data_IF_058211285948
#
_entry.id   IF_058211285948
#
_cell.length_a   1.000
_cell.length_b   1.000
_cell.length_c   1.000
_cell.angle_alpha   90.00
_cell.angle_beta   90.00
_cell.angle_gamma   90.00
#
_symmetry.space_group_name_H-M   'P 1'
#
loop_
_entity.id
_entity.type
_entity.pdbx_description
1 polymer ?
#
# COMPACT_ATOMS: atom_id res chain seq x y z
N UNK A 1 29.15 -9.91 1.55
CA UNK A 1 29.56 -10.72 0.21
C UNK A 1 28.69 -10.55 -0.77
N UNK A 2 27.84 -11.49 0.35
CA UNK A 2 26.33 -12.17 -0.32
C UNK A 2 24.99 -11.73 -0.95
N UNK A 3 24.79 -10.55 -0.16
CA UNK A 3 23.59 -9.88 -0.35
C UNK A 3 23.81 -8.98 -1.73
N UNK A 4 25.53 -8.10 -2.37
CA UNK A 4 25.40 -7.90 -3.38
C UNK A 4 25.15 -9.30 -5.01
N UNK A 5 25.87 -10.36 -4.11
CA UNK A 5 25.43 -11.49 -5.65
C UNK A 5 24.39 -11.61 -5.20
N UNK A 6 23.46 -11.73 -4.65
CA UNK A 6 21.91 -12.43 -4.97
C UNK A 6 20.97 -11.37 -5.60
N UNK A 7 21.31 -9.74 -5.65
CA UNK A 7 20.77 -8.85 -6.44
C UNK A 7 20.93 -8.75 -8.05
N UNK A 8 22.27 -9.80 -8.57
CA UNK A 8 22.33 -9.91 -9.85
C UNK A 8 21.68 -11.36 -10.49
N UNK A 9 20.96 -11.76 -9.64
CA UNK A 9 20.54 -13.35 -10.03
C UNK A 9 19.44 -13.01 -10.49
N UNK A 10 19.05 -13.47 -12.02
CA UNK A 10 17.35 -13.68 -12.65
C UNK A 10 16.73 -14.50 -11.75
N UNK A 11 15.48 -14.28 -12.26
CA UNK A 11 15.01 -15.74 -11.33
C UNK A 11 13.30 -14.98 -12.96
N UNK A 12 13.02 -16.32 -13.10
CA UNK A 12 11.58 -16.58 -14.06
C UNK A 12 10.37 -16.61 -12.85
N UNK A 13 10.42 -16.69 -11.73
CA UNK A 13 9.26 -17.18 -10.72
C UNK A 13 8.02 -16.56 -11.42
N UNK A 14 8.61 -15.01 -11.28
CA UNK A 14 7.47 -14.17 -11.49
C UNK A 14 6.59 -14.23 -12.58
N UNK A 15 7.36 -14.14 -14.10
CA UNK A 15 6.64 -14.43 -15.10
C UNK A 15 6.04 -15.84 -14.89
N UNK A 16 6.48 -17.13 -14.40
CA UNK A 16 5.97 -18.20 -14.53
C UNK A 16 4.56 -18.29 -13.50
N UNK A 17 4.69 -17.95 -12.45
CA UNK A 17 3.41 -17.90 -11.66
C UNK A 17 2.24 -16.66 -11.77
N UNK A 18 2.77 -15.51 -12.85
CA UNK A 18 1.60 -14.63 -12.56
C UNK A 18 0.49 -15.13 -13.62
N UNK A 19 -0.46 -14.61 -13.10
CA UNK A 19 -1.89 -15.06 -13.84
C UNK A 19 -2.30 -13.19 -14.34
N UNK A 20 -2.18 -13.66 -15.71
CA UNK A 20 -2.69 -12.01 -16.44
C UNK A 20 -4.07 -11.90 -16.07
N UNK A 21 -4.95 -10.61 -15.83
CA UNK A 21 -6.05 -10.85 -14.99
C UNK A 21 -7.01 -10.81 -16.43
N UNK A 22 -6.55 -10.47 -17.71
CA UNK A 22 -7.04 -10.45 -19.37
C UNK A 22 -6.96 -12.24 -19.98
N UNK A 23 -6.06 -12.90 -19.09
CA UNK A 23 -6.47 -14.16 -19.61
C UNK A 23 -7.60 -15.17 -19.22
N UNK A 24 -7.87 -14.52 -17.94
CA UNK A 24 -8.91 -15.46 -17.46
C UNK A 24 -11.10 -14.27 -17.23
N UNK A 25 -11.34 -15.45 -16.92
CA UNK A 25 -12.66 -14.89 -17.10
C UNK A 25 -12.91 -13.94 -15.17
N UNK A 26 -13.61 -13.05 -15.68
CA UNK A 26 -13.61 -12.36 -13.89
C UNK A 26 -15.18 -11.79 -14.29
N UNK A 27 -16.24 -12.11 -13.27
CA UNK A 27 -17.46 -12.27 -13.67
C UNK A 27 -18.10 -11.43 -12.47
N UNK A 28 -18.64 -10.37 -12.90
CA UNK A 28 -19.33 -9.79 -11.63
C UNK A 28 -20.62 -10.14 -11.22
N UNK A 29 -21.46 -9.70 -9.83
CA UNK A 29 -22.62 -10.65 -9.84
C UNK A 29 -23.91 -9.32 -10.41
N UNK A 30 -24.91 -9.68 -10.78
CA UNK A 30 -25.92 -8.83 -11.19
C UNK A 30 -25.81 -7.50 -10.60
N UNK A 31 -26.21 -7.64 -9.64
CA UNK A 31 -26.13 -6.32 -8.18
C UNK A 31 -24.81 -6.40 -7.61
N UNK A 32 -23.69 -5.31 -8.46
CA UNK A 32 -22.74 -4.88 -7.71
C UNK A 32 -22.51 -4.35 -6.59
N UNK A 33 -21.69 -4.70 -5.57
CA UNK A 33 -21.46 -4.38 -4.41
C UNK A 33 -20.58 -3.44 -4.19
N UNK A 34 -20.72 -2.22 -3.14
CA UNK A 34 -19.71 -1.53 -3.02
C UNK A 34 -18.63 -1.77 -2.29
N UNK A 35 -17.62 -0.90 -2.31
CA UNK A 35 -16.09 -1.42 -1.58
C UNK A 35 -15.84 -0.44 -0.41
N UNK A 36 -15.49 -0.44 0.50
CA UNK A 36 -14.71 0.42 1.00
C UNK A 36 -13.50 -0.36 1.49
N UNK A 37 -12.27 0.36 0.87
CA UNK A 37 -10.69 -0.66 1.23
C UNK A 37 -10.24 0.82 2.03
N UNK A 38 -10.07 -0.31 3.23
CA UNK A 38 -8.95 1.19 4.66
C UNK A 38 -7.28 0.81 4.27
N UNK A 39 -6.67 1.28 4.29
CA UNK A 39 -5.41 0.88 3.81
C UNK A 39 -4.79 1.29 5.41
N UNK A 40 -4.57 0.57 6.77
CA UNK A 40 -3.90 1.33 7.83
C UNK A 40 -2.07 1.43 7.66
N UNK A 41 -1.68 2.37 8.04
CA UNK A 41 -0.60 2.58 7.85
C UNK A 41 -0.03 1.81 9.15
N UNK A 42 1.24 0.98 8.38
CA UNK A 42 2.12 0.27 9.77
C UNK A 42 1.18 -0.58 10.37
N UNK A 43 -0.13 -0.51 10.24
CA UNK A 43 -0.69 -2.15 11.05
C UNK A 43 -0.86 -3.34 11.18
N UNK A 44 0.00 -3.94 12.18
CA UNK A 44 0.16 -5.23 12.08
C UNK A 44 -0.17 -6.28 13.40
N UNK A 45 -0.76 -7.62 13.04
CA UNK A 45 -1.06 -8.45 14.11
C UNK A 45 -0.56 -8.21 15.00
N UNK A 46 0.58 -7.77 15.10
CA UNK A 46 2.22 -7.80 16.56
C UNK A 46 1.39 -7.01 18.27
N UNK A 47 0.47 -6.40 17.37
CA UNK A 47 0.69 -5.13 18.59
C UNK A 47 -0.76 -5.61 19.48
N UNK A 48 -1.40 -7.09 19.22
CA UNK A 48 -1.95 -7.22 20.36
C UNK A 48 -1.90 -8.17 20.86
N UNK A 49 -2.15 -8.64 22.07
CA UNK A 49 -1.52 -9.85 22.93
C UNK A 49 -1.16 -11.27 22.23
N UNK A 50 -0.58 -11.98 22.55
CA UNK A 50 -0.18 -13.15 23.25
C UNK A 50 -1.19 -13.86 22.71
N UNK A 51 -2.20 -13.68 23.77
CA UNK A 51 -3.58 -14.82 23.77
C UNK A 51 -4.59 -14.49 22.55
N UNK A 52 -4.24 -13.52 21.84
CA UNK A 52 -5.39 -13.07 20.72
C UNK A 52 -4.30 -13.51 19.29
N UNK A 53 -3.20 -13.73 19.45
CA UNK A 53 -2.66 -13.91 17.95
C UNK A 53 -1.57 -12.93 17.68
N UNK A 54 -1.62 -11.96 19.17
CA UNK A 54 0.20 -10.65 18.56
C UNK A 54 0.80 -11.03 19.41
N UNK A 55 2.03 -10.35 19.74
CA UNK A 55 2.99 -10.90 20.03
C UNK A 55 3.24 -9.93 21.33
N UNK A 56 2.74 -8.68 21.94
CA UNK A 56 2.80 -8.09 22.86
C UNK A 56 2.33 -8.47 24.07
N UNK A 57 2.42 -8.08 25.25
CA UNK A 57 1.90 -8.42 26.80
C UNK A 57 0.55 -7.96 26.75
N UNK A 58 0.11 -6.66 26.43
CA UNK A 58 -0.61 -5.89 26.31
C UNK A 58 -1.58 -5.87 24.90
N UNK A 59 -2.31 -5.93 25.07
CA UNK A 59 -3.25 -6.00 23.69
C UNK A 59 -3.50 -4.47 23.26
N UNK A 60 -2.90 -3.95 22.41
CA UNK A 60 -2.84 -2.37 22.31
C UNK A 60 -3.90 -1.43 21.23
N UNK A 61 -4.21 -2.85 20.48
CA UNK A 61 -5.41 -2.39 19.31
C UNK A 61 -6.99 -3.60 19.64
N UNK A 62 -7.03 -3.38 20.72
CA UNK A 62 -8.70 -3.97 21.12
C UNK A 62 -9.68 -4.19 20.22
N UNK A 63 -9.63 -3.12 19.41
CA UNK A 63 -10.75 -3.26 18.42
C UNK A 63 -10.74 -3.69 17.27
N UNK A 64 -9.68 -3.48 16.60
CA UNK A 64 -9.48 -4.20 15.64
C UNK A 64 -8.89 -5.46 15.95
N UNK A 65 -8.64 -5.79 16.90
CA UNK A 65 -8.88 -7.49 17.49
C UNK A 65 -9.73 -8.32 16.99
N UNK A 66 -11.29 -7.16 17.52
CA UNK A 66 -11.95 -7.67 17.74
C UNK A 66 -13.10 -7.68 16.33
N UNK A 67 -12.49 -7.29 15.71
CA UNK A 67 -12.89 -6.82 13.99
C UNK A 67 -12.41 -8.04 13.02
N UNK A 68 -11.42 -8.54 13.60
CA UNK A 68 -10.46 -9.76 12.97
C UNK A 68 -11.30 -10.70 13.23
N UNK A 69 -12.07 -10.99 14.76
CA UNK A 69 -11.89 -12.41 15.26
C UNK A 69 -13.48 -12.22 15.03
N UNK A 70 -14.62 -11.29 14.51
CA UNK A 70 -15.80 -11.20 14.63
C UNK A 70 -16.19 -11.56 13.00
N UNK A 71 -14.99 -11.40 11.86
CA UNK A 71 -15.23 -11.66 10.65
C UNK A 71 -13.91 -12.31 10.04
N UNK A 72 -13.94 -11.91 8.82
CA UNK A 72 -12.90 -12.98 8.28
C UNK A 72 -11.12 -12.32 8.31
N UNK A 73 -10.83 -13.30 8.79
CA UNK A 73 -8.69 -12.94 8.57
C UNK A 73 -8.18 -14.09 8.12
N UNK A 74 -9.18 -15.04 7.75
CA UNK A 74 -8.40 -16.35 7.31
C UNK A 74 -7.68 -17.62 8.32
N UNK A 75 -7.76 -17.16 9.35
CA UNK A 75 -7.33 -17.77 10.27
C UNK A 75 -8.20 -19.39 10.69
N UNK A 76 -9.45 -19.58 9.62
CA UNK A 76 -9.88 -20.66 9.85
C UNK A 76 -11.05 -20.89 11.31
N UNK A 77 -10.55 -21.89 12.11
CA UNK A 77 -11.19 -22.34 13.18
C UNK A 77 -10.44 -21.85 14.12
N UNK A 78 -9.04 -21.38 14.50
CA UNK A 78 -8.06 -20.76 15.00
C UNK A 78 -8.59 -18.93 15.56
N UNK A 79 -8.87 -19.09 16.92
CA UNK A 79 -9.47 -17.33 17.29
C UNK A 79 -8.11 -16.58 17.57
N UNK A 80 -6.87 -16.92 17.27
CA UNK A 80 -5.71 -16.19 16.95
C UNK A 80 -6.37 -14.96 15.73
N UNK A 81 -5.54 -14.11 15.51
CA UNK A 81 -5.24 -12.98 14.66
C UNK A 81 -4.39 -14.09 13.69
N UNK A 82 -4.95 -13.57 12.40
CA UNK A 82 -4.20 -14.35 11.04
C UNK A 82 -4.13 -12.79 10.49
N UNK A 83 -3.16 -12.58 9.35
CA UNK A 83 -2.90 -11.39 8.50
C UNK A 83 -2.10 -11.78 7.45
N UNK A 84 -1.58 -11.62 6.56
CA UNK A 84 -0.73 -11.56 5.10
C UNK A 84 0.65 -10.66 5.37
N UNK A 85 1.47 -11.75 4.84
CA UNK A 85 3.35 -11.32 4.96
C UNK A 85 3.26 -10.42 4.05
N UNK A 86 4.43 -9.13 4.57
CA UNK A 86 4.74 -8.06 3.77
C UNK A 86 5.96 -9.31 3.03
N UNK A 87 6.07 -9.18 2.05
CA UNK A 87 7.55 -9.89 1.06
C UNK A 87 7.98 -8.76 0.50
N UNK A 88 9.36 -9.29 0.01
CA UNK A 88 10.34 -8.54 -1.18
C UNK A 88 9.48 -7.25 -1.97
N UNK A 89 9.40 -5.92 -2.12
CA UNK A 89 8.95 -4.76 -2.98
C UNK A 89 7.50 -4.93 -2.63
N UNK A 90 6.89 -4.84 -1.36
CA UNK A 90 5.91 -4.85 -0.69
C UNK A 90 5.89 -3.76 0.67
N UNK A 91 7.21 -3.87 1.24
CA UNK A 91 7.04 -3.64 2.52
C UNK A 91 7.67 -2.01 2.98
N UNK A 92 6.91 -0.59 2.06
CA UNK A 92 6.42 0.87 2.09
C UNK A 92 5.17 0.86 1.48
N UNK A 93 5.00 2.12 1.95
CA UNK A 93 3.00 2.33 1.37
C UNK A 93 2.84 2.31 -0.14
N UNK A 94 3.97 2.81 -0.79
CA UNK A 94 3.53 2.40 -2.51
C UNK A 94 3.68 1.33 -2.62
N UNK A 95 4.40 0.24 -2.28
CA UNK A 95 4.86 -1.09 -3.00
C UNK A 95 3.61 -2.27 -2.26
N UNK A 96 3.29 -1.82 -0.53
CA UNK A 96 2.02 -2.10 -0.14
C UNK A 96 0.84 -1.96 -1.27
N UNK A 97 0.45 -0.72 -1.62
CA UNK A 97 -0.69 -0.43 -2.12
C UNK A 97 -0.74 -0.99 -3.34
N UNK A 98 0.53 -1.01 -4.56
CA UNK A 98 0.65 -1.67 -5.45
C UNK A 98 0.50 -3.22 -5.78
N UNK A 99 0.97 -3.73 -4.71
CA UNK A 99 1.15 -5.47 -4.36
C UNK A 99 -0.65 -5.85 -3.73
N UNK A 100 -1.05 -5.25 -3.05
CA UNK A 100 -2.78 -5.76 -2.97
C UNK A 100 -3.57 -4.89 -3.69
N UNK A 101 -3.31 -4.31 -4.52
CA UNK A 101 -4.09 -3.90 -6.08
C UNK A 101 -3.95 -4.60 -7.56
N UNK A 102 -2.50 -5.00 -7.71
CA UNK A 102 -2.22 -5.59 -8.28
C UNK A 102 -1.61 -7.08 -8.64
N UNK A 103 -1.03 -7.24 -7.18
CA UNK A 103 -0.77 -8.64 -7.33
C UNK A 103 0.81 -8.91 -7.19
N UNK A 104 1.67 -7.76 -7.55
CA UNK A 104 2.95 -7.71 -8.33
C UNK A 104 3.63 -7.01 -7.27
N UNK A 105 5.10 -7.33 -6.69
CA UNK A 105 5.75 -6.81 -6.12
C UNK A 105 6.46 -5.32 -7.16
N UNK A 106 6.78 -4.10 -6.02
CA UNK A 106 7.30 -3.18 -6.60
C UNK A 106 8.55 -3.17 -6.54
N UNK A 107 9.52 -4.05 -7.59
CA UNK A 107 10.64 -4.44 -7.03
C UNK A 107 11.30 -3.88 -8.85
N UNK A 108 11.71 -2.40 -8.48
CA UNK A 108 12.59 -2.08 -9.66
C UNK A 108 13.85 -1.73 -9.73
N UNK A 109 14.87 -1.71 -10.94
CA UNK A 109 16.18 -0.73 -10.61
C UNK A 109 16.25 1.10 -10.21
N UNK A 110 14.96 1.33 -9.94
CA UNK A 110 14.58 2.92 -9.33
C UNK A 110 14.73 2.80 -8.01
N UNK A 111 14.75 4.37 -7.42
CA UNK A 111 14.43 3.85 -6.07
C UNK A 111 13.13 3.81 -5.36
N UNK A 112 12.51 3.61 -4.17
CA UNK A 112 11.46 2.72 -3.80
C UNK A 112 10.22 3.61 -3.96
N UNK A 113 10.89 5.31 -3.89
CA UNK A 113 9.33 6.29 -4.07
C UNK A 113 9.63 6.99 -5.49
N UNK A 114 10.21 6.47 -6.86
CA UNK A 114 10.99 7.12 -7.72
C UNK A 114 9.83 7.12 -8.37
N UNK A 115 8.97 6.35 -8.55
CA UNK A 115 7.56 5.64 -9.76
C UNK A 115 7.53 7.30 -9.72
N UNK A 116 6.62 8.76 -9.08
CA UNK A 116 6.30 10.12 -9.38
C UNK A 116 7.07 10.49 -10.23
N UNK A 117 8.35 10.11 -10.34
CA UNK A 117 9.01 10.85 -11.84
C UNK A 117 8.67 10.14 -13.41
N UNK A 118 7.63 9.46 -13.26
CA UNK A 118 7.47 8.54 -14.59
C UNK A 118 6.49 9.19 -14.79
N UNK A 119 6.57 8.81 -16.30
CA UNK A 119 5.31 9.12 -17.62
C UNK A 119 3.83 8.25 -17.02
N UNK A 120 4.10 7.09 -17.06
CA UNK A 120 3.27 5.94 -16.94
C UNK A 120 4.08 4.39 -15.19
N UNK A 121 2.93 4.09 -14.90
CA UNK A 121 3.04 3.35 -13.99
C UNK A 121 2.48 1.57 -14.44
N UNK A 122 3.04 0.65 -14.95
CA UNK A 122 2.80 -0.25 -15.20
C UNK A 122 1.79 -0.33 -16.10
N UNK A 123 1.96 1.10 -17.65
CA UNK A 123 0.62 0.57 -18.47
C UNK A 123 0.30 -0.93 -18.71
N UNK A 124 1.22 -1.98 -19.34
CA UNK A 124 0.62 -2.99 -19.70
C UNK A 124 0.01 -3.85 -18.77
N UNK A 125 -0.32 -3.68 -17.11
CA UNK A 125 -0.89 -4.39 -16.55
C UNK A 125 -2.69 -4.16 -16.06
N UNK A 126 -3.22 -5.16 -15.87
CA UNK A 126 -4.39 -4.83 -15.20
C UNK A 126 -4.58 -5.17 -13.88
N UNK A 127 -5.01 -3.74 -13.08
CA UNK A 127 -5.16 -3.75 -11.45
C UNK A 127 -6.70 -4.12 -11.30
N UNK A 128 -6.99 -4.16 -9.50
CA UNK A 128 -8.58 -3.77 -8.58
C UNK A 128 -8.93 -2.41 -9.63
N UNK A 129 -7.90 -1.44 -9.75
CA UNK A 129 -8.79 -0.13 -9.97
C UNK A 129 -9.42 -0.29 -11.51
N UNK A 130 -8.09 -1.11 -12.56
CA UNK A 130 -8.85 -1.35 -13.99
C UNK A 130 -10.11 -2.05 -13.93
N UNK A 131 -10.17 -2.94 -12.94
CA UNK A 131 -11.36 -4.17 -13.16
C UNK A 131 -12.52 -3.58 -12.88
N UNK A 132 -12.58 -2.39 -11.52
CA UNK A 132 -13.82 -1.90 -11.12
C UNK A 132 -14.29 -0.72 -12.11
N UNK A 133 -13.60 -0.16 -13.20
CA UNK A 133 -13.27 0.76 -13.51
C UNK A 133 -14.19 0.70 -14.39
N UNK A 134 -14.26 -0.89 -15.21
CA UNK A 134 -14.40 -1.65 -16.50
C UNK A 134 -15.67 -2.13 -16.00
N UNK A 135 -15.96 -2.05 -14.92
CA UNK A 135 -17.23 -2.63 -14.37
C UNK A 135 -18.54 -1.30 -14.08
N UNK A 136 -18.10 -0.39 -13.70
CA UNK A 136 -18.71 0.46 -13.94
C UNK A 136 -18.67 1.67 -12.44
N UNK A 137 -17.82 1.14 -11.68
CA UNK A 137 -17.58 1.88 -10.49
C UNK A 137 -16.93 2.72 -10.10
N UNK A 138 -17.07 3.99 -9.55
CA UNK A 138 -17.20 5.54 -9.00
C UNK A 138 -15.96 5.39 -8.30
N UNK A 139 -14.56 5.41 -8.30
CA UNK A 139 -13.69 5.28 -7.86
C UNK A 139 -13.06 6.71 -6.59
N UNK A 140 -12.39 6.73 -5.59
CA UNK A 140 -11.92 7.31 -5.01
C UNK A 140 -11.10 7.50 -4.12
N UNK A 141 -9.59 7.84 -4.07
CA UNK A 141 -8.07 7.46 -3.27
C UNK A 141 -8.62 8.88 -1.89
N UNK A 142 -8.70 8.74 -0.69
CA UNK A 142 -9.03 9.60 0.16
C UNK A 142 -7.72 9.33 0.98
N UNK A 143 -6.55 10.33 0.88
CA UNK A 143 -5.52 9.99 1.54
C UNK A 143 -5.58 12.14 2.61
N UNK A 144 -4.42 11.85 3.70
CA UNK A 144 -4.36 13.16 4.51
C UNK A 144 -3.12 13.64 3.77
N UNK A 145 -2.19 13.01 3.44
CA UNK A 145 -0.88 13.61 2.47
C UNK A 145 -1.07 13.81 0.81
N UNK A 146 -0.46 14.07 0.31
CA UNK A 146 0.29 14.11 -0.95
C UNK A 146 0.05 13.21 -2.20
N UNK A 147 -1.04 13.04 -2.96
CA UNK A 147 -1.18 11.66 -3.46
C UNK A 147 0.14 11.45 -4.62
N UNK A 148 0.87 12.69 -5.43
CA UNK A 148 1.96 12.57 -5.81
C UNK A 148 3.11 11.69 -5.29
N UNK A 149 3.32 11.75 -4.03
CA UNK A 149 4.39 11.14 -3.26
C UNK A 149 4.20 9.94 -3.43
N UNK A 150 5.60 9.43 -4.05
CA UNK A 150 5.73 7.83 -4.47
C UNK A 150 5.21 7.29 -5.76
N UNK A 151 4.05 7.84 -6.28
CA UNK A 151 3.91 7.64 -7.38
C UNK A 151 1.94 7.17 -7.25
N UNK A 152 1.60 7.16 -6.06
CA UNK A 152 0.21 6.94 -6.06
C UNK A 152 -0.77 7.76 -7.04
N UNK A 153 -0.42 9.00 -6.75
CA UNK A 153 -1.48 9.84 -7.92
C UNK A 153 -1.46 9.43 -9.24
N UNK A 154 0.20 8.77 -9.61
CA UNK A 154 0.15 8.31 -10.94
C UNK A 154 -0.84 7.15 -10.99
N UNK A 155 -0.25 6.12 -10.35
CA UNK A 155 -1.07 4.96 -10.26
C UNK A 155 -2.73 4.80 -10.31
N UNK A 156 -3.19 5.41 -9.76
CA UNK A 156 -4.71 5.44 -9.28
C UNK A 156 -5.07 5.90 -10.19
N UNK A 157 -4.69 7.37 -11.17
CA UNK A 157 -5.28 7.82 -11.98
C UNK A 157 -5.16 6.94 -13.61
N UNK A 158 -4.22 6.25 -13.37
CA UNK A 158 -3.49 5.82 -14.54
C UNK A 158 -4.92 4.42 -14.90
N UNK A 159 -4.48 3.67 -13.58
CA UNK A 159 -5.06 2.40 -13.43
C UNK A 159 -6.69 2.51 -12.67
N UNK A 160 -7.65 3.18 -13.33
CA UNK A 160 -9.17 2.84 -12.60
C UNK A 160 -9.75 4.44 -12.77
N UNK A 161 -9.08 5.91 -13.03
CA UNK A 161 -9.58 6.88 -13.22
C UNK A 161 -10.19 7.42 -11.21
N UNK A 162 -9.31 6.54 -10.55
CA UNK A 162 -9.59 7.62 -9.23
C UNK A 162 -9.67 9.27 -9.22
N UNK A 163 -10.84 9.71 -8.40
CA UNK A 163 -10.76 10.38 -7.82
C UNK A 163 -9.68 11.11 -6.89
N UNK A 164 -8.73 11.96 -6.40
CA UNK A 164 -7.65 12.37 -6.03
C UNK A 164 -8.07 12.91 -4.47
N UNK A 165 -8.31 12.78 -3.96
CA UNK A 165 -8.96 13.81 -2.20
C UNK A 165 -7.79 13.44 -1.60
N UNK A 166 -6.44 14.75 -1.82
CA UNK A 166 -5.23 14.31 -0.80
C UNK A 166 -5.56 15.67 -0.29
N UNK A 167 -4.07 15.69 0.43
CA UNK A 167 -4.05 16.86 1.17
C UNK A 167 -3.97 18.42 0.34
N UNK A 168 -3.91 18.23 -0.56
CA UNK A 168 -3.93 19.53 -1.92
C UNK A 168 -5.32 19.84 -1.98
N UNK A 169 -6.34 18.74 -2.32
CA UNK A 169 -7.26 18.60 -2.61
C UNK A 169 -8.47 19.34 -1.40
N UNK A 170 -7.89 18.90 -0.04
CA UNK A 170 -8.45 19.57 1.14
C UNK A 170 -8.18 20.74 1.16
N UNK A 171 -7.32 21.60 0.82
CA UNK A 171 -7.26 22.95 0.75
C UNK A 171 -8.03 23.33 0.11
N UNK A 172 -7.65 23.06 -1.65
CA UNK A 172 -8.16 23.74 -2.67
C UNK A 172 -9.67 23.86 -2.34
N UNK A 173 -10.29 22.92 -1.47
CA UNK A 173 -11.45 22.56 -1.57
C UNK A 173 -12.12 23.50 0.19
N UNK A 174 -11.15 24.09 0.46
CA UNK A 174 -11.67 24.91 1.87
C UNK A 174 -12.18 23.75 3.18
N UNK A 175 -11.34 22.23 3.27
CA UNK A 175 -12.15 21.36 4.10
C UNK A 175 -10.98 21.60 5.26
N UNK A 176 -9.75 22.20 4.69
CA UNK A 176 -9.02 22.43 6.05
C UNK A 176 -8.24 24.03 5.42
N UNK A 177 -7.93 25.12 6.56
CA UNK A 177 -7.09 25.99 6.25
C UNK A 177 -5.84 25.57 5.16
N UNK A 178 -5.35 26.44 4.77
CA UNK A 178 -4.83 26.93 3.44
C UNK A 178 -3.17 26.64 4.05
N UNK A 179 -2.88 26.97 5.41
CA UNK A 179 -1.89 26.88 6.35
C UNK A 179 -1.90 25.78 7.29
N UNK A 180 -2.90 24.59 7.30
CA UNK A 180 -3.24 23.75 8.06
C UNK A 180 -2.41 22.81 7.35
N UNK A 181 -1.08 22.44 8.27
CA UNK A 181 -0.73 20.69 8.32
C UNK A 181 0.27 20.67 9.23
N UNK A 182 -0.46 19.12 9.63
CA UNK A 182 0.02 18.24 10.79
C UNK A 182 0.55 17.06 10.03
N UNK A 183 2.00 16.73 10.85
CA UNK A 183 2.68 15.48 10.40
C UNK A 183 2.73 15.09 8.38
N UNK A 184 2.09 14.42 7.96
CA UNK A 184 1.60 14.68 6.55
C UNK A 184 0.99 15.12 5.54
N UNK A 185 0.38 16.06 6.26
CA UNK A 185 -0.81 16.59 5.71
C UNK A 185 -1.82 16.99 6.89
N UNK A 186 -3.09 16.54 6.88
CA UNK A 186 -3.83 16.52 7.62
C UNK A 186 -3.71 15.20 8.94
N UNK A 187 -4.71 14.76 9.80
CA UNK A 187 -4.63 13.88 10.82
C UNK A 187 -5.87 12.98 10.40
N UNK A 188 -5.86 11.43 10.96
CA UNK A 188 -6.59 10.94 10.57
C UNK A 188 -7.92 11.03 11.22
N UNK A 189 -8.22 11.62 11.97
CA UNK A 189 -9.52 12.52 12.65
C UNK A 189 -10.51 13.11 11.76
N UNK A 190 -9.75 13.70 10.55
CA UNK A 190 -10.08 14.30 9.41
C UNK A 190 -10.47 13.38 8.41
N UNK A 191 -9.44 12.72 8.03
CA UNK A 191 -9.47 11.81 7.29
C UNK A 191 -10.87 10.76 7.24
N UNK A 192 -11.25 9.72 8.74
CA UNK A 192 -12.29 9.37 8.59
C UNK A 192 -13.90 10.53 8.58
N UNK A 193 -13.72 11.96 9.15
CA UNK A 193 -14.93 12.56 9.02
C UNK A 193 -14.98 13.23 7.34
N UNK A 194 -14.22 12.88 6.58
CA UNK A 194 -14.00 13.41 5.33
C UNK A 194 -14.66 12.09 4.60
N UNK A 195 -14.45 10.88 5.28
CA UNK A 195 -14.82 9.64 4.57
C UNK A 195 -15.97 9.56 4.83
N UNK A 196 -16.97 10.08 5.84
CA UNK A 196 -18.15 9.66 6.31
C UNK A 196 -18.72 10.55 5.07
N UNK A 197 -18.44 11.88 5.01
CA UNK A 197 -18.93 12.58 4.13
C UNK A 197 -19.07 12.30 2.67
N UNK A 198 -17.68 11.72 2.12
CA UNK A 198 -17.73 11.28 1.18
C UNK A 198 -19.18 9.67 0.64
N UNK A 199 -18.91 9.20 2.08
CA UNK A 199 -19.73 8.07 1.80
C UNK A 199 -21.18 8.73 1.36
N UNK A 200 -21.70 9.15 2.42
CA UNK A 200 -23.21 9.74 2.17
C UNK A 200 -23.14 10.26 0.85
N UNK A 201 -22.09 11.46 0.17
CA UNK A 201 -22.49 11.90 -1.02
C UNK A 201 -22.69 10.38 -2.18
N UNK A 202 -21.59 9.31 -2.12
CA UNK A 202 -21.18 8.30 -3.06
C UNK A 202 -22.76 7.70 -3.10
N UNK A 203 -23.24 7.30 -1.43
CA UNK A 203 -24.94 6.65 -1.45
C UNK A 203 -25.85 6.93 -2.25
N UNK A 204 -25.74 8.03 -2.71
CA UNK A 204 -27.13 8.86 -3.36
C UNK A 204 -26.81 8.36 -4.74
N UNK A 205 -26.08 8.19 -5.32
CA UNK A 205 -25.80 7.85 -6.46
C UNK A 205 -26.08 6.28 -6.91
N UNK A 206 -26.49 5.80 -8.37
CA UNK A 206 -26.74 4.66 -8.88
C UNK A 206 -25.60 3.57 -9.24
N UNK A 207 -24.51 3.93 -9.40
CA UNK A 207 -23.49 3.61 -9.53
C UNK A 207 -22.54 2.95 -8.18
N UNK A 208 -22.14 1.83 -8.42
CA UNK A 208 -21.48 1.17 -7.66
C UNK A 208 -20.20 2.26 -7.23
N UNK A 209 -19.52 1.98 -5.97
CA UNK A 209 -18.41 2.97 -5.31
C UNK A 209 -17.27 2.01 -5.12
N UNK A 210 -16.38 2.40 -4.65
CA UNK A 210 -15.13 2.35 -4.42
C UNK A 210 -14.43 3.50 -3.78
N UNK A 211 -14.28 3.40 -2.16
CA UNK A 211 -13.46 4.14 -1.70
C UNK A 211 -12.51 3.76 -1.14
N UNK A 212 -11.06 3.86 -1.39
CA UNK A 212 -9.80 3.69 -1.32
C UNK A 212 -9.38 4.39 -0.17
N UNK A 213 -8.73 4.52 0.97
CA UNK A 213 -8.28 5.02 1.87
C UNK A 213 -7.15 4.53 2.84
N UNK A 214 -6.14 5.41 2.86
CA UNK A 214 -5.11 5.11 3.80
C UNK A 214 -5.02 6.41 4.97
N UNK A 215 -4.89 5.74 6.38
CA UNK A 215 -4.34 6.78 7.40
C UNK A 215 -2.60 6.63 7.04
N UNK A 216 -2.64 7.71 8.48
CA UNK A 216 -1.14 8.52 8.52
C UNK A 216 -0.63 8.62 9.55
N UNK A 217 -1.52 8.59 10.32
CA UNK A 217 -1.10 9.12 12.47
C UNK A 217 -0.18 7.85 12.62
N UNK A 218 0.03 6.94 12.47
CA UNK A 218 0.73 5.78 12.71
C UNK A 218 1.62 5.26 11.37
N UNK A 219 2.12 6.21 10.97
CA UNK A 219 3.65 6.57 10.49
C UNK A 219 4.37 6.80 11.21
N UNK A 220 6.07 5.83 11.67
CA UNK A 220 7.12 6.06 11.87
C UNK A 220 8.01 7.09 11.98
N UNK A 221 8.57 7.76 12.77
CA UNK A 221 8.72 7.54 14.09
C UNK A 221 7.51 7.34 15.01
N UNK A 222 7.34 6.69 15.78
CA UNK A 222 6.19 7.13 17.00
C UNK A 222 5.04 7.76 16.82
N UNK A 223 4.79 7.74 15.72
CA UNK A 223 3.29 8.39 14.92
C UNK A 223 3.09 10.04 15.19
N UNK A 224 1.87 10.20 14.67
CA UNK A 224 1.51 11.74 14.98
C UNK A 224 0.28 11.35 16.86
N UNK A 225 0.25 12.73 17.63
CA UNK A 225 -0.80 12.20 18.84
C UNK A 225 -1.66 13.44 18.25
N UNK A 226 -2.58 12.99 18.50
CA UNK A 226 -3.78 13.91 18.38
C UNK A 226 -4.36 13.88 19.31
N UNK A 227 -5.72 15.14 19.53
CA UNK A 227 -6.49 15.63 20.48
C UNK A 227 -7.18 14.14 21.27
N UNK A 228 -7.17 12.91 20.23
CA UNK A 228 -7.88 11.48 20.48
C UNK A 228 -7.09 10.53 21.49
N UNK A 229 -5.91 10.65 20.98
CA UNK A 229 -5.15 9.81 21.78
C UNK A 229 -5.09 9.42 23.31
N UNK A 230 -5.49 8.21 23.31
CA UNK A 230 -5.14 8.17 24.98
C UNK A 230 -3.41 8.14 24.95
N UNK A 231 -3.21 7.67 26.80
CA UNK A 231 -1.78 8.21 27.59
C UNK A 231 -1.76 6.74 28.29
N UNK A 232 -2.48 5.80 27.94
CA UNK A 232 -2.75 4.77 28.87
C UNK A 232 -1.80 3.11 29.07
N UNK A 233 -0.32 3.85 28.04
CA UNK A 233 0.30 2.92 27.13
C UNK A 233 1.33 3.53 27.72
N UNK A 234 2.74 3.03 27.93
CA UNK A 234 4.13 3.15 27.87
C UNK A 234 5.01 4.18 26.83
N UNK A 235 4.46 4.12 25.59
CA UNK A 235 4.84 4.00 24.34
C UNK A 235 4.36 5.17 24.19
N UNK A 236 4.49 6.63 22.87
CA UNK A 236 3.94 7.40 22.49
C UNK A 236 3.78 6.49 21.15
N UNK A 237 3.91 5.29 20.54
CA UNK A 237 3.65 4.49 19.59
C UNK A 237 2.37 3.54 19.81
N UNK A 238 2.53 3.27 20.83
CA UNK A 238 1.38 2.10 21.37
C UNK A 238 0.18 3.41 21.82
N UNK A 239 0.81 4.61 22.01
CA UNK A 239 -1.17 5.08 22.16
C UNK A 239 -1.49 5.91 20.66
N UNK A 240 -0.42 6.27 19.88
CA UNK A 240 -1.09 6.07 18.81
C UNK A 240 -1.57 5.30 17.97
N UNK A 241 -1.09 4.28 18.10
CA UNK A 241 -1.76 2.87 17.62
C UNK A 241 -3.01 2.55 18.11
N UNK A 242 -3.48 2.71 19.34
CA UNK A 242 -4.53 2.30 20.16
C UNK A 242 -5.60 3.18 19.94
N UNK A 243 -5.19 4.66 19.50
CA UNK A 243 -5.82 5.66 18.91
C UNK A 243 -6.67 5.78 17.53
N UNK A 244 -5.60 4.84 16.42
CA UNK A 244 -5.85 3.95 15.55
C UNK A 244 -7.20 3.11 15.12
N UNK A 245 -6.75 2.40 16.37
CA UNK A 245 -7.75 1.19 16.36
C UNK A 245 -9.20 1.27 17.01
N UNK A 246 -9.31 2.58 17.86
CA UNK A 246 -10.54 3.27 18.46
C UNK A 246 -11.11 3.70 16.95
N UNK A 247 -10.70 4.61 16.56
CA UNK A 247 -11.18 5.32 15.33
C UNK A 247 -11.57 4.69 14.38
N UNK A 248 -10.82 3.30 13.89
CA UNK A 248 -11.27 2.34 12.86
C UNK A 248 -12.78 1.61 13.59
N UNK A 249 -12.62 1.40 15.07
CA UNK A 249 -13.56 0.72 15.57
C UNK A 249 -14.87 1.88 15.49
N UNK A 250 -14.95 2.77 15.45
CA UNK A 250 -15.82 3.64 15.27
C UNK A 250 -16.46 4.26 14.16
N UNK A 251 -15.65 3.92 13.07
CA UNK A 251 -15.76 4.32 11.50
C UNK A 251 -16.77 3.40 11.12
N UNK A 252 -15.94 1.92 11.75
CA UNK A 252 -16.74 0.90 11.34
C UNK A 252 -18.29 0.20 12.05
N UNK A 253 -18.48 0.90 13.00
CA UNK A 253 -19.79 0.96 13.73
C UNK A 253 -20.77 2.12 12.73
N UNK A 254 -19.81 2.95 12.54
CA UNK A 254 -21.15 4.21 11.50
C UNK A 254 -21.17 4.04 10.61
N UNK A 255 -20.89 3.32 9.73
CA UNK A 255 -20.99 2.36 8.42
C UNK A 255 -21.89 1.36 8.43
N UNK A 256 -21.68 0.28 9.13
CA UNK A 256 -22.84 -0.92 9.69
C UNK A 256 -24.30 0.34 10.44
N UNK A 257 -24.24 1.17 10.49
CA UNK A 257 -25.67 1.89 10.80
C UNK A 257 -26.27 2.90 9.63
N UNK A 258 -25.36 2.64 8.42
CA UNK A 258 -26.23 3.63 6.95
C UNK A 258 -26.75 2.23 6.03
N UNK A 259 -27.69 2.84 5.56
CA UNK A 259 -28.03 2.18 4.24
C UNK A 259 -27.78 1.42 3.62
N UNK A 260 -26.53 2.07 2.84
CA UNK A 260 -25.58 1.26 1.84
C UNK A 260 -24.99 0.47 2.50
N UNK A 261 -24.51 -0.21 3.97
CA UNK A 261 -24.21 -1.36 4.67
C UNK A 261 -24.34 -2.21 3.93
N UNK A 262 -25.65 -2.90 3.69
CA UNK A 262 -26.34 -4.19 3.48
C UNK A 262 -25.04 -4.97 2.27
N UNK A 263 -25.30 -3.50 1.01
CA UNK A 263 -24.92 -3.67 -0.31
C UNK A 263 -23.14 -2.99 0.00
N UNK A 264 -22.18 -3.43 0.84
CA UNK A 264 -21.15 -2.65 0.83
C UNK A 264 -20.39 -4.10 2.03
N UNK A 265 -19.16 -3.91 1.31
CA UNK A 265 -17.91 -4.99 1.44
C UNK A 265 -16.63 -4.23 1.91
N UNK A 266 -16.21 -4.60 3.34
CA UNK A 266 -15.35 -3.74 3.51
C UNK A 266 -14.03 -4.41 3.38
N UNK A 267 -12.30 -3.89 3.17
CA UNK A 267 -11.57 -4.74 3.14
C UNK A 267 -10.66 -3.85 4.35
N UNK A 268 -10.37 -4.31 5.11
CA UNK A 268 -9.39 -3.34 6.32
C UNK A 268 -7.96 -4.32 6.03
N UNK A 269 -6.83 -3.48 5.88
CA UNK A 269 -5.53 -4.31 5.64
C UNK A 269 -4.49 -3.40 6.14
N UNK A 270 -3.82 -3.33 7.22
CA UNK A 270 -2.13 -3.02 7.38
C UNK A 270 -1.48 -3.03 5.77
N UNK A 271 -0.70 -1.99 5.93
CA UNK A 271 0.06 -1.62 4.51
C UNK A 271 1.21 -2.67 4.65
N UNK A 272 1.81 -2.06 5.74
CA UNK A 272 3.00 -2.70 5.38
C UNK A 272 3.77 -3.16 7.11
N UNK A 273 4.44 -3.67 7.86
CA UNK A 273 4.95 -3.88 9.41
C UNK A 273 5.45 -2.23 9.34
N UNK A 274 5.47 -2.06 10.70
CA UNK A 274 6.40 -1.00 10.73
C UNK A 274 7.71 -0.74 10.60
N UNK A 275 8.10 0.51 10.33
CA UNK A 275 9.51 0.71 9.88
C UNK A 275 10.32 1.26 11.17
N UNK A 276 9.47 1.27 12.08
CA UNK A 276 10.46 1.76 13.45
C UNK A 276 11.01 0.96 14.10
N UNK A 277 12.55 1.40 13.67
CA UNK A 277 13.38 0.21 14.75
C UNK A 277 13.45 -0.11 15.66
N UNK A 278 12.60 0.47 16.85
CA UNK A 278 12.80 0.20 18.36
C UNK A 278 11.33 -0.19 18.87
N UNK A 279 10.40 -0.46 18.07
CA UNK A 279 9.07 -0.83 18.31
C UNK A 279 8.97 -2.16 19.00
N UNK A 280 9.38 -2.72 17.60
CA UNK A 280 9.44 -4.43 17.98
C UNK A 280 10.53 -4.55 17.88
N UNK A 281 11.75 -4.12 18.35
CA UNK A 281 12.85 -4.56 18.78
C UNK A 281 13.24 -6.31 19.42
N UNK A 282 12.18 -6.18 20.22
CA UNK A 282 12.61 -7.10 21.26
C UNK A 282 11.88 -8.60 20.58
N UNK A 283 10.52 -8.35 19.73
CA UNK A 283 10.46 -9.34 19.66
C UNK A 283 10.64 -9.66 18.48
N UNK A 284 11.49 -8.95 17.48
CA UNK A 284 12.43 -9.35 16.14
C UNK A 284 13.72 -10.01 16.71
N UNK A 285 14.14 -9.92 18.16
CA UNK A 285 15.31 -10.13 18.76
C UNK A 285 15.07 -11.94 19.11
N UNK A 286 13.78 -12.17 19.77
CA UNK A 286 13.51 -13.54 20.35
C UNK A 286 13.29 -14.35 18.71
N UNK A 287 12.49 -13.76 17.72
CA UNK A 287 12.28 -14.54 16.78
C UNK A 287 11.11 -15.11 16.57
N UNK A 288 10.33 -15.50 17.81
CA UNK A 288 9.44 -16.31 17.94
C UNK A 288 8.39 -15.81 17.35
N UNK A 289 7.87 -14.67 16.53
CA UNK A 289 6.64 -14.41 15.89
C UNK A 289 7.26 -14.19 14.90
N UNK A 290 6.23 -14.37 13.79
CA UNK A 290 6.00 -14.17 12.76
C UNK A 290 4.94 -12.77 12.35
N UNK A 291 5.63 -11.34 11.96
CA UNK A 291 5.15 -10.36 12.06
C UNK A 291 4.49 -10.50 10.57
N UNK A 292 3.03 -10.23 10.13
CA UNK A 292 2.23 -10.30 9.50
C UNK A 292 1.21 -8.67 9.67
N UNK A 293 0.85 -7.93 8.32
CA UNK A 293 -0.34 -7.17 8.32
C UNK A 293 -1.50 -7.19 9.05
N UNK A 294 -2.52 -6.59 9.60
CA UNK A 294 -3.84 -6.83 10.16
C UNK A 294 -4.44 -6.72 8.97
N UNK A 295 -5.68 -8.21 8.68
CA UNK A 295 -6.17 -8.20 7.68
C UNK A 295 -7.45 -8.13 8.11
N UNK A 296 -8.54 -8.00 7.41
CA UNK A 296 -9.51 -8.52 8.17
C UNK A 296 -11.30 -8.28 6.56
N UNK A 297 -11.96 -8.85 6.38
CA UNK A 297 -12.72 -8.84 5.60
C UNK A 297 -14.40 -8.73 6.01
N UNK A 298 -15.00 -7.69 5.96
CA UNK A 298 -15.92 -7.35 6.38
C UNK A 298 -17.33 -7.36 5.25
N UNK A 299 -18.43 -8.06 5.58
CA UNK A 299 -19.61 -8.38 5.15
C UNK A 299 -18.84 -8.77 3.71
N UNK A 300 -18.59 -9.58 3.56
CA UNK A 300 -17.89 -10.44 2.18
C UNK A 300 -18.69 -10.90 1.51
N UNK A 301 -19.60 -11.25 -0.02
CA UNK A 301 -20.43 -11.74 -0.63
C UNK A 301 -19.87 -13.54 -0.97
N UNK A 302 -18.44 -13.38 -0.04
CA UNK A 302 -18.39 -15.18 -0.18
C UNK A 302 -17.70 -15.64 1.23
N UNK A 303 -17.76 -16.81 1.01
CA UNK A 303 -17.17 -17.78 2.33
C UNK A 303 -16.01 -18.47 2.28
N UNK A 304 -15.46 -18.13 3.00
CA UNK A 304 -13.92 -19.24 3.03
C UNK A 304 -14.71 -20.71 2.92
N UNK A 305 -13.38 -21.58 2.27
CA UNK A 305 -14.14 -23.13 1.80
C UNK A 305 -13.57 -23.71 2.59
N UNK A 306 -12.03 -23.11 3.25
CA UNK A 306 -11.16 -23.63 3.94
C UNK A 306 -11.36 -23.88 5.24
N UNK A 307 -11.14 -24.32 6.43
CA UNK A 307 -11.67 -24.09 7.57
C UNK A 307 -9.98 -24.33 8.36
N UNK A 308 -8.90 -24.29 7.80
CA UNK A 308 -8.03 -24.21 8.00
C UNK A 308 -7.08 -22.77 8.54
N UNK A 309 -6.02 -22.61 8.94
CA UNK A 309 -5.84 -21.29 8.75
C UNK A 309 -4.78 -21.71 7.54
N UNK A 310 -4.88 -19.91 6.91
CA UNK A 310 -4.39 -20.08 5.82
C UNK A 310 -2.94 -19.19 5.76
N UNK A 311 -1.52 -19.20 5.42
CA UNK A 311 -0.69 -18.78 5.30
C UNK A 311 -1.03 -17.94 3.66
N UNK A 312 -0.65 -16.90 3.58
CA UNK A 312 -1.42 -15.68 2.48
C UNK A 312 -0.09 -14.66 2.93
N UNK A 313 0.04 -13.76 1.73
CA UNK A 313 0.30 -12.50 1.36
C UNK A 313 -0.34 -11.62 0.84
N UNK A 314 0.45 -10.39 1.10
CA UNK A 314 -0.44 -9.50 0.41
C UNK A 314 -0.29 -8.96 -0.68
N UNK A 315 -0.12 -10.22 -1.67
CA UNK A 315 -0.26 -10.17 -3.35
C UNK A 315 -2.14 -10.65 -3.27
N UNK A 316 -1.94 -11.56 -2.21
CA UNK A 316 -3.60 -12.47 -2.34
C UNK A 316 -4.67 -11.81 -1.93
N UNK A 317 -4.48 -10.49 -1.18
CA UNK A 317 -5.43 -9.01 -1.22
C UNK A 317 -6.49 -9.06 -2.54
N UNK A 318 -5.44 -8.59 -3.67
CA UNK A 318 -6.18 -8.56 -5.07
C UNK A 318 -7.33 -9.33 -5.27
N UNK A 319 -7.03 -11.02 -5.51
CA UNK A 319 -8.49 -11.94 -6.06
C UNK A 319 -9.13 -11.59 -5.52
N UNK A 320 -8.69 -11.74 -3.83
CA UNK A 320 -9.84 -11.83 -2.50
C UNK A 320 -10.33 -11.02 -2.27
N UNK A 321 -10.16 -9.47 -2.58
CA UNK A 321 -11.24 -8.16 -2.39
C UNK A 321 -12.08 -8.73 -3.57
N UNK A 322 -11.89 -8.96 -4.93
CA UNK A 322 -13.04 -9.05 -5.93
C UNK A 322 -13.60 -10.42 -5.36
N UNK A 323 -13.24 -11.71 -5.36
CA UNK A 323 -14.25 -12.42 -4.52
C UNK A 323 -15.10 -11.73 -3.42
N UNK A 324 -14.47 -11.32 -2.55
CA UNK A 324 -15.29 -10.48 -1.36
C UNK A 324 -16.78 -9.76 -2.29
N UNK A 325 -16.67 -8.93 -3.55
CA UNK A 325 -17.14 -8.49 -3.99
C UNK A 325 -18.73 -9.66 -4.42
N UNK A 326 -18.17 -10.32 -4.63
CA UNK A 326 -18.88 -11.50 -5.34
C UNK A 326 -18.82 -11.70 -6.51
N UNK A 327 -17.37 -11.41 -6.88
CA UNK A 327 -16.65 -11.73 -8.54
C UNK A 327 -16.21 -13.18 -8.09
N UNK A 328 -16.85 -13.72 -9.52
CA UNK A 328 -16.09 -14.91 -9.75
C UNK A 328 -14.61 -15.08 -10.95
N UNK A 329 -13.88 -15.70 -10.34
CA UNK A 329 -12.59 -15.61 -11.32
C UNK A 329 -12.33 -17.00 -11.30
N UNK A 330 -12.04 -17.33 -12.83
CA UNK A 330 -11.88 -18.67 -13.73
C UNK A 330 -10.76 -18.76 -12.62
N UNK A 331 -10.38 -19.96 -12.11
CA UNK A 331 -8.91 -20.30 -11.29
C UNK A 331 -8.69 -20.08 -10.08
N UNK A 332 -9.46 -19.01 -10.19
CA UNK A 332 -9.37 -18.32 -8.56
C UNK A 332 -7.88 -17.64 -7.92
N UNK A 333 -6.83 -17.24 -9.11
CA UNK A 333 -6.16 -16.41 -9.09
C UNK A 333 -5.75 -15.16 -10.06
N UNK A 334 -5.02 -14.19 -9.14
CA UNK A 334 -4.88 -13.00 -10.42
C UNK A 334 -3.37 -12.25 -9.99
N UNK A 335 -2.57 -11.94 -10.41
CA UNK A 335 -1.21 -11.63 -10.32
C UNK A 335 -0.55 -12.77 -9.61
N UNK A 336 0.57 -12.41 -8.67
CA UNK A 336 0.52 -13.73 -7.62
C UNK A 336 -0.47 -14.00 -6.85
N UNK A 337 -1.29 -13.42 -6.47
CA UNK A 337 -2.15 -13.75 -5.94
C UNK A 337 -3.20 -15.08 -5.53
N UNK A 338 -3.83 -14.92 -4.74
CA UNK A 338 -4.63 -16.14 -4.52
C UNK A 338 -6.23 -15.98 -4.27
N UNK A 339 -7.02 -15.78 -4.28
CA UNK A 339 -8.67 -16.05 -3.90
C UNK A 339 -8.50 -16.81 -2.47
N UNK A 340 -8.39 -16.04 -1.16
CA UNK A 340 -8.40 -17.04 -0.36
C UNK A 340 -10.07 -17.42 0.45
N UNK A 341 -10.46 -16.91 -0.12
CA UNK A 341 -11.96 -17.69 -0.18
C UNK A 341 -12.39 -18.89 -0.89
N UNK A 342 -11.32 -19.33 -1.59
CA UNK A 342 -10.99 -20.51 -2.14
C UNK A 342 -10.64 -21.26 -1.73
N UNK A 343 -10.64 -22.93 -1.75
CA UNK A 343 -9.71 -23.84 -1.30
C UNK A 343 -8.53 -24.34 -1.79
N UNK A 344 -8.22 -23.39 -3.19
CA UNK A 344 -6.73 -23.52 -3.44
C UNK A 344 -5.50 -22.66 -3.00
N UNK A 345 -4.44 -23.34 -2.81
CA UNK A 345 -3.16 -22.94 -2.63
C UNK A 345 -2.30 -21.32 -3.10
N UNK A 346 -2.33 -20.68 -1.97
CA UNK A 346 -1.38 -19.48 -2.27
C UNK A 346 0.37 -19.92 -2.53
N UNK A 347 0.52 -19.46 -3.00
CA UNK A 347 2.29 -19.24 -3.70
C UNK A 347 3.05 -19.51 -1.87
N UNK A 348 2.55 -19.07 -1.35
CA UNK A 348 3.85 -19.37 0.46
C UNK A 348 3.13 -20.85 0.42
N UNK A 349 1.89 -20.91 0.39
CA UNK A 349 1.41 -22.77 0.90
C UNK A 349 1.94 -23.28 0.22
N UNK A 350 2.46 -23.45 -1.46
CA UNK A 350 2.54 -24.27 -2.19
C UNK A 350 4.42 -24.00 -2.57
N UNK A 351 4.97 -23.21 -2.41
CA UNK A 351 6.30 -23.01 -2.03
C UNK A 351 7.28 -22.37 -0.88
N UNK A 352 6.87 -21.98 0.08
CA UNK A 352 6.99 -22.02 1.65
C UNK A 352 7.48 -19.91 1.14
N UNK A 353 6.99 -19.55 2.15
CA UNK A 353 7.65 -17.98 2.58
C UNK A 353 9.17 -17.86 1.92
N UNK A 354 10.18 -18.51 2.73
CA UNK A 354 11.33 -18.45 2.64
C UNK A 354 11.82 -18.41 0.69
N UNK A 355 11.56 -19.60 0.02
CA UNK A 355 11.40 -19.56 -1.11
C UNK A 355 10.77 -18.37 -2.12
N UNK A 356 9.56 -18.00 -1.62
CA UNK A 356 8.88 -16.86 -2.54
C UNK A 356 9.67 -16.18 -2.05
N UNK A 357 10.13 -15.33 -0.93
CA UNK A 357 10.87 -14.35 -0.48
C UNK A 357 12.16 -14.20 -1.19
N UNK A 358 12.72 -14.89 -2.00
CA UNK A 358 14.14 -15.56 -2.10
C UNK A 358 13.84 -15.10 -3.47
N UNK A 359 13.01 -15.44 -4.04
CA UNK A 359 12.98 -15.77 -5.66
C UNK A 359 12.63 -14.33 -6.14
N UNK A 360 11.74 -12.98 -5.23
CA UNK A 360 11.31 -11.84 -5.37
C UNK A 360 12.35 -11.01 -5.28
N UNK A 361 13.66 -11.25 -4.39
CA UNK A 361 14.80 -10.78 -4.38
C UNK A 361 15.66 -10.44 -5.26
N UNK A 362 15.64 -11.59 -6.55
CA UNK A 362 15.96 -11.12 -7.92
C UNK A 362 15.85 -10.56 -8.81
N UNK A 363 16.12 -10.13 -9.97
CA UNK A 363 16.18 -9.33 -10.67
C UNK A 363 15.42 -10.31 -11.75
N UNK A 364 13.99 -9.64 -12.36
CA UNK A 364 12.84 -9.88 -12.87
C UNK A 364 13.02 -9.03 -14.45
N UNK A 365 13.19 -9.78 -15.16
CA UNK A 365 13.00 -9.15 -16.61
C UNK A 365 11.69 -8.75 -16.87
N UNK A 366 10.61 -10.02 -16.58
CA UNK A 366 9.52 -9.60 -16.46
C UNK A 366 9.16 -8.44 -16.52
N UNK A 367 9.23 -8.32 -14.38
CA UNK A 367 8.69 -6.72 -14.22
C UNK A 367 9.74 -5.62 -14.86
N UNK A 368 10.49 -5.63 -15.30
CA UNK A 368 10.95 -4.68 -15.94
C UNK A 368 10.36 -4.61 -16.88
N UNK A 369 9.85 -4.96 -17.71
CA UNK A 369 9.14 -5.12 -19.15
C UNK A 369 7.80 -4.20 -18.26
N UNK A 370 7.21 -4.55 -17.99
CA UNK A 370 5.60 -4.29 -17.57
C UNK A 370 6.17 -3.01 -17.27
N UNK A 371 6.94 -3.02 -16.18
CA UNK A 371 6.75 -1.56 -15.38
C UNK A 371 7.33 -0.12 -16.59
N UNK A 372 7.43 -0.66 -17.87
CA UNK A 372 7.72 0.20 -18.81
C UNK A 372 8.77 1.68 -18.30
N UNK A 373 9.66 1.31 -17.28
CA UNK A 373 10.36 2.53 -16.54
C UNK A 373 11.47 2.72 -17.31
N UNK A 374 11.49 3.92 -17.62
CA UNK A 374 12.59 4.58 -18.54
C UNK A 374 13.85 5.01 -18.15
N UNK A 375 14.51 4.06 -17.95
CA UNK A 375 15.87 4.24 -17.60
C UNK A 375 17.18 4.97 -17.96
N UNK A 376 16.63 5.85 -19.10
CA UNK A 376 17.24 6.70 -19.26
C UNK A 376 17.26 8.02 -17.92
N UNK A 377 15.93 8.02 -18.20
CA UNK A 377 15.60 9.24 -17.44
C UNK A 377 15.97 8.50 -15.73
N UNK A 378 16.44 7.65 -15.29
CA UNK A 378 16.81 7.26 -14.29
C UNK A 378 18.83 7.73 -13.96
N UNK A 379 19.31 7.79 -14.85
CA UNK A 379 20.80 8.15 -14.53
C UNK A 379 20.97 9.45 -14.55
N UNK A 380 20.00 10.23 -14.87
CA UNK A 380 19.62 11.67 -15.12
C UNK A 380 18.63 12.62 -14.53
N UNK A 381 17.58 11.69 -13.63
CA UNK A 381 16.99 12.72 -12.42
C UNK A 381 17.92 13.46 -11.63
N UNK A 382 18.78 14.31 -11.81
CA UNK A 382 18.68 15.22 -10.97
C UNK A 382 17.13 15.15 -11.06
N UNK A 383 16.36 15.37 -10.21
CA UNK A 383 15.34 15.80 -9.68
C UNK A 383 15.17 17.54 -9.77
N UNK A 384 14.36 18.16 -10.40
CA UNK A 384 13.89 19.36 -10.13
C UNK A 384 14.37 19.30 -8.13
N UNK A 385 15.58 19.22 -8.16
CA UNK A 385 15.95 19.43 -6.63
C UNK A 385 16.99 20.84 -6.52
N UNK A 386 16.14 21.34 -6.01
CA UNK A 386 17.26 22.82 -5.34
C UNK A 386 17.46 22.32 -4.27
N UNK A 387 19.05 21.54 -5.01
CA UNK A 387 19.86 21.42 -4.31
C UNK A 387 20.47 22.68 -4.04
N UNK A 388 20.06 22.99 -2.24
CA UNK A 388 20.29 24.10 -1.37
C UNK A 388 20.27 25.68 -2.26
N UNK A 389 19.28 25.80 -3.09
CA UNK A 389 18.82 26.83 -3.80
C UNK A 389 19.32 27.37 -5.41
N UNK A 390 19.71 26.54 -6.29
CA UNK A 390 20.40 26.18 -7.69
C UNK A 390 19.39 25.26 -8.07
N UNK A 391 18.75 25.35 -9.23
CA UNK A 391 17.90 24.88 -10.21
C UNK A 391 19.21 24.41 -11.19
N UNK A 392 19.18 22.73 -11.54
CA UNK A 392 19.85 22.27 -12.54
C UNK A 392 18.77 21.62 -13.69
N UNK A 393 19.53 21.68 -15.21
CA UNK A 393 19.04 21.32 -16.15
C UNK A 393 19.78 20.42 -16.58
N UNK A 394 19.55 18.79 -17.41
CA UNK A 394 20.38 18.42 -17.94
C UNK A 394 20.27 18.15 -19.29
N UNK A 395 20.92 18.09 -20.41
CA UNK A 395 20.69 18.33 -21.64
C UNK A 395 21.40 16.73 -22.28
N UNK A 396 19.96 16.43 -22.73
CA UNK A 396 20.48 15.34 -22.89
C UNK A 396 20.66 15.40 -24.67
N UNK A 397 20.49 16.57 -25.29
CA UNK A 397 20.25 16.38 -26.71
C UNK A 397 22.10 16.33 -27.05
N UNK A 398 22.90 16.96 -26.14
CA UNK A 398 24.18 17.13 -26.34
C UNK A 398 25.16 16.61 -25.72
N UNK A 399 24.50 15.34 -24.68
CA UNK A 399 25.13 14.05 -24.32
C UNK A 399 25.81 13.28 -24.94
N UNK A 400 27.08 12.64 -24.45
CA UNK A 400 27.50 11.88 -25.27
C UNK A 400 28.34 10.70 -24.39
N UNK A 401 29.16 9.70 -24.68
CA UNK A 401 29.61 8.91 -23.79
C UNK A 401 30.57 9.36 -22.53
N UNK A 402 30.32 9.27 -21.39
CA UNK A 402 31.18 10.02 -20.25
C UNK A 402 31.42 11.33 -20.68
N UNK A 403 29.94 12.03 -20.91
CA UNK A 403 29.98 13.48 -20.59
C UNK A 403 28.38 13.92 -21.27
N UNK A 404 27.88 14.44 -19.95
CA UNK A 404 26.66 15.03 -19.93
C UNK A 404 26.33 16.50 -19.18
N UNK A 405 26.13 17.25 -20.13
CA UNK A 405 26.31 18.50 -19.93
C UNK A 405 24.86 18.89 -19.14
N UNK A 406 25.57 19.90 -17.51
CA UNK A 406 24.10 20.43 -16.89
C UNK A 406 24.27 21.93 -17.09
N UNK A 407 23.34 22.23 -16.53
CA UNK A 407 23.10 23.83 -16.89
C UNK A 407 22.76 24.08 -15.57
N UNK A 408 23.29 24.96 -14.51
CA UNK A 408 22.65 24.87 -12.96
C UNK A 408 22.82 26.74 -13.32
N UNK A 409 21.08 26.94 -13.23
CA UNK A 409 21.04 27.86 -13.53
C UNK A 409 20.23 28.45 -11.50
N UNK A 410 19.59 29.73 -11.58
CA UNK A 410 19.51 30.48 -10.59
C UNK A 410 19.88 30.12 -8.91
N UNK A 411 21.38 30.22 -9.09
CA UNK A 411 22.23 29.64 -7.97
C UNK A 411 22.11 30.91 -7.10
N UNK A 412 22.07 30.95 -6.11
CA UNK A 412 21.76 31.36 -4.46
C UNK A 412 23.39 32.04 -4.01
N UNK A 413 23.36 33.24 -4.03
CA UNK A 413 24.31 33.65 -3.80
C UNK A 413 25.48 33.24 -2.85
N UNK A 414 24.97 31.99 -1.65
CA UNK A 414 25.42 31.25 -0.95
C UNK A 414 26.24 30.30 -1.27
N UNK A 415 25.64 29.42 -2.15
CA UNK A 415 26.63 28.96 -3.36
C UNK A 415 27.22 29.54 -4.76
N UNK A 416 27.26 30.62 -5.06
CA UNK A 416 28.16 30.78 -6.07
C UNK A 416 29.56 31.55 -4.85
N UNK A 417 29.62 32.10 -4.05
CA UNK A 417 30.62 31.71 -3.00
C UNK A 417 31.41 30.72 -2.51
N UNK A 418 30.75 29.25 -2.97
CA UNK A 418 30.95 28.08 -2.51
C UNK A 418 31.20 27.15 -3.71
N UNK A 419 31.12 27.83 -4.80
CA UNK A 419 31.21 26.64 -6.24
C UNK A 419 32.58 25.57 -6.36
N UNK A 420 33.72 26.30 -5.44
CA UNK A 420 34.90 24.85 -5.58
C UNK A 420 34.70 23.54 -4.56
N UNK A 421 33.28 23.47 -3.47
CA UNK A 421 32.41 22.24 -3.49
C UNK A 421 32.07 21.64 -3.63
N UNK A 422 31.06 22.23 -5.03
CA UNK A 422 29.83 21.65 -6.18
C UNK A 422 30.60 20.08 -6.55
N UNK A 423 30.20 19.16 -5.80
CA UNK A 423 30.34 18.08 -6.39
C UNK A 423 29.04 17.12 -7.36
N UNK A 424 29.12 17.32 -8.09
CA UNK A 424 27.94 16.60 -9.43
C UNK A 424 28.47 15.35 -9.33
N UNK A 425 27.76 14.21 -8.49
CA UNK A 425 27.73 12.66 -8.35
C UNK A 425 26.86 12.27 -9.91
N UNK A 426 27.40 11.47 -10.89
CA UNK A 426 26.70 10.92 -11.55
C UNK A 426 26.55 9.45 -11.81
N UNK A 427 26.04 8.78 -11.35
CA UNK A 427 25.75 7.10 -10.99
C UNK A 427 25.77 7.08 -12.54
N UNK A 428 25.80 5.78 -12.90
CA UNK A 428 25.56 5.02 -13.88
C UNK A 428 25.12 3.79 -13.04
N UNK A 429 24.58 2.58 -14.00
CA UNK A 429 23.72 1.22 -13.80
C UNK A 429 24.99 0.43 -12.97
N UNK A 430 26.15 0.74 -13.11
CA UNK A 430 27.57 -0.18 -13.02
C UNK A 430 28.04 0.51 -12.03
N UNK A 431 27.46 1.44 -11.42
CA UNK A 431 28.27 2.32 -10.16
C UNK A 431 28.65 3.40 -10.68
#
# INVERSE_FOLDING_TARGET
GNYLKNRNTESNFIEEEYVDPTDVAVVFPEQKRNLIYIFLESMETTYSDVDDGGAFDENVIPELTEIAQTNEDFSGIDPKLNGGYSLEGTTWTMGAMFAQTSGLPLNLSISANDMDTQDSFFPGITTLGDILSDAGYTQTLLIGSEAQFGGRKLYFQEHGNYEMEDYSYAIENGLIPSDYKVWWGYEDQKLFEFAKEKLLRLSQGDEPFNLTMLTVDTHFEDGYVCEQCPTEYDTQYSNVMACSSRQVGEFLKWIQQQDFYENTTIVISGDHPTMDSDYCAEIDQEGNYDRRVFTAYINAAAYAQDQQERTYSTFDNFPTTLAALGVQIDGDRLGLGTNLFSGKQTLLEKFGKSKVNAELKKKSEFIEKLSAVNKTNDALLIREGRVNGADADVDMTHATEGYIPVLVTNVSDSIVNNLQGLVLTVWTEDG
#
